data_IF_386075506511
#
_entry.id   IF_386075506511
#
_cell.length_a   1.000
_cell.length_b   1.000
_cell.length_c   1.000
_cell.angle_alpha   90.00
_cell.angle_beta   90.00
_cell.angle_gamma   90.00
#
_symmetry.space_group_name_H-M   'P 1'
#
loop_
_entity.id
_entity.type
_entity.pdbx_description
1 polymer ?
#
# COMPACT_ATOMS: atom_id res chain seq x y z
N UNK A 1 4.34 6.31 9.13
CA UNK A 1 4.44 4.88 9.71
C UNK A 1 5.51 4.75 9.99
N UNK A 2 6.42 4.21 9.22
CA UNK A 2 8.65 4.48 9.23
C UNK A 2 9.36 5.38 9.93
N UNK A 3 8.36 7.00 10.13
CA UNK A 3 9.13 7.97 10.64
C UNK A 3 8.30 7.91 11.90
N UNK A 4 7.99 7.05 12.43
CA UNK A 4 7.40 7.31 13.85
C UNK A 4 8.74 6.53 14.73
N UNK A 5 8.51 7.32 16.25
CA UNK A 5 9.01 6.84 17.61
C UNK A 5 8.70 4.86 17.12
N UNK A 6 9.62 4.24 18.08
CA UNK A 6 9.26 2.92 17.80
C UNK A 6 8.48 2.24 18.87
N UNK A 7 8.05 3.00 19.87
CA UNK A 7 7.03 2.38 20.71
C UNK A 7 5.57 2.75 19.94
N UNK A 8 4.93 3.90 19.25
CA UNK A 8 4.14 4.46 18.82
C UNK A 8 4.01 3.47 17.23
N UNK A 9 5.11 2.74 16.82
CA UNK A 9 4.97 1.94 15.94
C UNK A 9 4.65 0.35 16.41
N UNK A 10 5.11 -0.26 17.91
CA UNK A 10 4.89 -1.14 18.32
C UNK A 10 3.15 -1.16 18.82
N UNK A 11 2.82 0.19 19.63
CA UNK A 11 1.92 0.62 20.12
C UNK A 11 0.76 0.09 18.52
N UNK A 12 0.81 0.87 17.04
CA UNK A 12 0.31 0.68 15.97
C UNK A 12 0.22 -1.18 15.55
N UNK A 13 0.93 -1.71 15.80
CA UNK A 13 1.52 -3.08 15.14
C UNK A 13 0.51 -3.93 15.92
N UNK A 14 0.83 -3.54 17.49
CA UNK A 14 -0.13 -4.32 18.87
C UNK A 14 -1.53 -4.44 18.41
N UNK A 15 -2.35 -3.28 17.94
CA UNK A 15 -3.43 -2.97 17.62
C UNK A 15 -3.94 -3.49 16.47
N UNK A 16 -3.08 -3.48 15.75
CA UNK A 16 -3.12 -4.40 14.04
C UNK A 16 -3.31 -5.84 14.21
N UNK A 17 -2.34 -6.22 15.28
CA UNK A 17 -2.47 -7.77 15.62
C UNK A 17 -3.67 -8.24 16.39
N UNK A 18 -3.78 -7.65 17.20
CA UNK A 18 -4.81 -8.08 18.27
C UNK A 18 -6.24 -7.90 17.28
N UNK A 19 -6.59 -7.17 16.30
CA UNK A 19 -7.53 -6.92 15.47
C UNK A 19 -7.29 -7.91 14.32
N UNK A 20 -6.32 -8.82 14.01
CA UNK A 20 -6.41 -10.16 13.56
C UNK A 20 -6.04 -9.34 11.81
N UNK A 21 -5.09 -8.08 11.66
CA UNK A 21 -4.94 -7.77 10.90
C UNK A 21 -3.16 -8.24 10.13
N UNK A 22 -3.01 -8.74 9.06
CA UNK A 22 -1.85 -9.56 8.78
C UNK A 22 -0.54 -8.43 7.66
N UNK A 23 -1.22 -7.15 7.50
CA UNK A 23 -0.31 -6.50 6.03
C UNK A 23 -0.71 -5.11 6.43
N UNK A 24 0.15 -4.47 6.36
CA UNK A 24 0.31 -2.88 6.50
C UNK A 24 0.80 -2.30 5.51
N UNK A 25 0.36 -1.32 4.32
CA UNK A 25 0.82 -0.86 3.52
C UNK A 25 1.25 0.55 3.68
N UNK A 26 2.73 1.12 2.83
CA UNK A 26 3.33 2.13 2.60
C UNK A 26 4.23 2.18 2.03
N UNK A 27 5.00 3.50 1.77
CA UNK A 27 5.53 4.10 0.42
C UNK A 27 7.00 4.17 0.87
N UNK A 28 8.49 3.98 -0.54
CA UNK A 28 9.29 4.27 -0.14
C UNK A 28 9.09 5.89 -0.48
N UNK A 29 9.42 6.79 0.69
CA UNK A 29 8.80 8.12 -0.18
C UNK A 29 9.26 9.01 0.82
N UNK A 30 9.83 10.26 0.65
CA UNK A 30 10.05 11.30 1.90
C UNK A 30 9.02 12.16 2.79
N UNK A 31 9.38 12.40 3.89
CA UNK A 31 7.89 13.25 4.67
C UNK A 31 8.22 14.05 5.39
N UNK A 32 8.03 15.26 6.11
CA UNK A 32 8.12 16.23 6.82
C UNK A 32 7.48 15.31 7.93
N UNK A 33 7.96 16.36 9.34
CA UNK A 33 7.79 16.57 10.85
C UNK A 33 6.59 16.39 10.74
N UNK A 34 6.31 15.88 11.96
CA UNK A 34 4.80 16.09 12.84
C UNK A 34 3.44 16.48 11.82
N UNK A 35 3.88 15.25 10.84
CA UNK A 35 2.34 14.95 9.97
C UNK A 35 1.44 14.67 10.97
N UNK A 36 -0.05 15.28 10.55
CA UNK A 36 -1.15 14.77 11.15
C UNK A 36 -1.26 15.24 12.82
N UNK A 37 -0.22 16.00 13.21
CA UNK A 37 -0.14 15.99 15.02
C UNK A 37 0.70 14.60 15.43
N UNK A 38 1.52 13.90 14.38
CA UNK A 38 1.70 12.48 15.18
C UNK A 38 3.35 12.72 15.01
N UNK A 39 4.16 12.05 16.31
CA UNK A 39 5.63 12.39 16.58
C UNK A 39 6.41 12.16 15.37
N UNK A 40 6.01 11.80 14.21
CA UNK A 40 6.96 11.79 12.86
C UNK A 40 8.12 12.12 12.86
N UNK A 41 9.06 11.61 12.17
CA UNK A 41 10.35 12.92 11.98
C UNK A 41 10.63 12.80 10.52
N UNK A 42 11.11 13.91 10.12
CA UNK A 42 11.22 14.56 8.58
C UNK A 42 12.31 12.80 8.28
N UNK A 43 12.32 12.88 6.69
CA UNK A 43 13.01 12.04 5.94
C UNK A 43 12.83 12.71 4.63
N UNK A 44 14.06 12.68 3.82
CA UNK A 44 14.00 12.90 2.38
C UNK A 44 13.64 11.92 1.97
N UNK A 45 13.21 12.41 0.26
CA UNK A 45 12.49 11.05 -0.74
C UNK A 45 14.71 10.59 -1.14
N UNK A 46 13.75 9.10 -1.30
CA UNK A 46 15.32 8.45 -1.89
C UNK A 46 16.24 8.91 -2.65
N UNK A 47 15.78 10.00 -3.68
CA UNK A 47 16.40 10.67 -4.86
C UNK A 47 16.36 11.95 -4.51
N UNK A 48 16.02 12.66 -3.29
CA UNK A 48 15.64 14.70 -3.50
C UNK A 48 16.82 14.46 -3.57
N UNK A 49 18.34 14.40 -4.02
CA UNK A 49 19.82 14.95 -4.27
C UNK A 49 19.67 15.21 -5.85
N UNK A 50 18.68 14.40 -6.92
CA UNK A 50 19.19 13.97 -7.61
C UNK A 50 18.56 12.47 -8.29
N UNK A 51 18.63 12.12 -9.85
CA UNK A 51 18.05 10.95 -10.14
C UNK A 51 19.21 9.89 -9.81
N UNK A 52 18.95 8.70 -9.40
CA UNK A 52 20.21 8.03 -9.09
C UNK A 52 21.24 8.11 -8.42
N UNK A 53 21.26 9.41 -7.38
CA UNK A 53 21.33 10.14 -6.13
C UNK A 53 20.61 9.39 -4.96
N UNK A 54 20.98 7.70 -4.32
CA UNK A 54 20.28 7.42 -3.09
C UNK A 54 20.60 7.84 -2.26
N UNK A 55 19.49 8.62 -1.04
CA UNK A 55 19.66 8.56 0.00
C UNK A 55 18.79 7.36 1.15
N UNK A 56 19.61 6.44 1.10
CA UNK A 56 18.85 5.41 2.00
C UNK A 56 18.74 5.31 3.16
N UNK A 57 18.69 6.70 3.88
CA UNK A 57 18.07 6.69 4.74
C UNK A 57 16.75 6.30 5.38
N UNK A 58 15.68 6.42 4.46
CA UNK A 58 14.30 6.06 4.18
C UNK A 58 13.74 4.45 4.18
N UNK A 59 14.87 3.95 3.20
CA UNK A 59 15.18 2.09 2.86
C UNK A 59 15.77 1.75 4.46
N UNK A 60 16.84 2.15 5.10
CA UNK A 60 17.29 1.96 6.41
C UNK A 60 15.90 1.71 7.48
N UNK A 61 14.60 2.93 7.20
CA UNK A 61 13.77 2.91 8.75
C UNK A 61 13.39 1.94 7.78
N UNK A 62 12.80 1.55 6.38
CA UNK A 62 11.55 0.51 6.47
C UNK A 62 12.23 -0.88 6.84
N UNK A 63 13.63 -1.12 6.65
CA UNK A 63 14.61 -2.37 7.62
C UNK A 63 13.68 -2.11 9.01
N UNK A 64 14.05 -1.14 9.93
CA UNK A 64 13.66 -1.64 11.15
C UNK A 64 12.42 -1.64 11.49
N UNK A 65 11.19 -1.04 10.59
CA UNK A 65 9.91 -1.31 10.69
C UNK A 65 9.68 -2.37 10.25
N UNK A 66 10.18 -3.24 9.30
CA UNK A 66 10.07 -4.54 8.64
C UNK A 66 9.95 -5.31 9.90
N UNK A 67 11.27 -5.68 10.67
CA UNK A 67 11.61 -6.22 11.45
C UNK A 67 10.17 -6.03 12.97
N UNK A 68 10.17 -4.99 13.05
CA UNK A 68 9.24 -4.56 13.47
C UNK A 68 7.91 -5.22 13.75
N UNK A 69 7.35 -5.10 12.43
CA UNK A 69 6.00 -5.56 12.08
C UNK A 69 6.26 -7.02 11.82
N UNK A 70 7.16 -7.63 11.42
CA UNK A 70 6.81 -9.09 11.49
C UNK A 70 6.90 -9.48 13.08
N UNK A 71 7.24 -9.30 14.20
CA UNK A 71 7.19 -9.52 15.38
C UNK A 71 5.33 -9.59 15.88
N UNK A 72 4.79 -8.67 14.91
CA UNK A 72 3.66 -8.29 15.07
C UNK A 72 2.87 -9.77 14.43
N UNK A 73 3.07 -10.52 13.64
CA UNK A 73 3.24 -11.44 12.32
C UNK A 73 2.44 -10.61 11.33
N UNK A 74 2.99 -9.38 11.13
CA UNK A 74 2.50 -8.17 10.11
C UNK A 74 3.18 -8.28 9.25
N UNK A 75 3.13 -7.88 7.27
CA UNK A 75 4.01 -7.75 6.72
C UNK A 75 3.65 -6.41 5.85
N UNK A 76 4.59 -6.36 4.83
CA UNK A 76 4.41 -5.24 4.61
C UNK A 76 3.85 -5.19 3.09
N UNK A 77 3.31 -4.20 2.87
CA UNK A 77 2.97 -3.66 0.80
C UNK A 77 3.32 -2.39 1.10
N UNK A 78 4.62 -2.91 0.14
CA UNK A 78 5.79 -1.24 -0.25
C UNK A 78 5.18 -0.49 -1.62
N UNK A 79 4.95 0.40 -1.43
CA UNK A 79 4.83 1.30 -2.83
C UNK A 79 5.92 1.71 -3.44
N UNK A 80 7.14 1.43 -4.05
CA UNK A 80 8.19 1.68 -4.71
C UNK A 80 8.27 3.14 -5.27
N UNK A 81 7.14 4.10 -4.96
CA UNK A 81 7.03 5.34 -5.38
C UNK A 81 5.55 5.73 -4.94
N UNK A 82 5.91 7.17 -4.58
CA UNK A 82 4.84 7.96 -4.25
C UNK A 82 4.71 9.18 -5.12
N UNK A 83 3.07 9.07 -5.99
CA UNK A 83 2.47 9.85 -7.15
C UNK A 83 2.50 11.40 -6.63
N UNK A 84 2.27 11.46 -5.35
CA UNK A 84 1.99 12.33 -4.54
C UNK A 84 3.32 13.51 -4.59
N UNK A 85 4.43 13.17 -4.39
CA UNK A 85 5.58 13.58 -4.57
C UNK A 85 5.91 13.97 -5.70
N UNK A 86 5.37 13.11 -7.24
CA UNK A 86 5.37 13.96 -8.60
C UNK A 86 5.14 14.99 -8.69
N UNK A 87 3.54 14.59 -8.34
CA UNK A 87 2.52 16.09 -8.18
C UNK A 87 3.33 17.27 -7.19
N UNK A 88 3.82 17.02 -5.88
CA UNK A 88 4.62 18.27 -5.55
C UNK A 88 5.84 18.91 -6.02
N UNK A 89 6.16 17.75 -7.00
CA UNK A 89 7.50 18.55 -8.19
C UNK A 89 8.83 18.04 -7.75
N UNK A 90 8.98 16.87 -7.76
CA UNK A 90 10.11 16.11 -7.06
C UNK A 90 11.45 15.81 -8.38
N UNK A 91 12.22 15.38 -7.89
CA UNK A 91 12.96 15.50 -9.24
C UNK A 91 12.91 14.63 -10.47
N UNK A 92 12.08 13.50 -10.73
CA UNK A 92 10.98 13.16 -11.72
C UNK A 92 10.32 14.54 -12.18
N UNK A 93 9.48 14.86 -11.82
CA UNK A 93 8.96 15.77 -12.42
C UNK A 93 9.80 17.04 -12.54
N UNK A 94 10.54 17.33 -12.21
CA UNK A 94 11.70 18.47 -12.56
C UNK A 94 12.62 18.28 -14.21
N UNK A 95 12.93 16.73 -13.94
CA UNK A 95 13.58 16.31 -15.04
C UNK A 95 12.53 16.23 -16.49
N UNK A 96 11.83 15.83 -15.94
CA UNK A 96 10.45 15.06 -17.45
C UNK A 96 9.76 16.88 -17.68
N UNK A 97 9.67 18.19 -17.05
CA UNK A 97 8.93 18.82 -16.97
C UNK A 97 7.34 18.95 -16.82
N UNK A 98 6.62 17.64 -16.58
CA UNK A 98 5.53 17.54 -15.99
C UNK A 98 5.42 16.28 -15.60
N UNK A 99 3.89 16.16 -15.21
CA UNK A 99 3.27 14.16 -14.28
C UNK A 99 3.33 13.71 -15.08
N UNK A 100 3.02 13.91 -16.86
CA UNK A 100 2.60 12.97 -17.97
C UNK A 100 4.11 12.86 -18.68
N UNK A 101 5.25 13.90 -18.50
CA UNK A 101 6.30 13.43 -18.48
C UNK A 101 6.92 12.55 -18.16
N UNK A 102 6.68 12.49 -16.84
CA UNK A 102 7.54 11.26 -16.34
C UNK A 102 7.39 10.10 -16.84
N UNK A 103 6.06 9.17 -16.99
CA UNK A 103 5.42 8.35 -17.87
C UNK A 103 6.05 8.29 -19.04
N UNK A 104 6.65 9.31 -20.05
CA UNK A 104 7.49 9.35 -21.34
C UNK A 104 9.14 9.58 -21.97
N UNK A 105 9.06 10.37 -20.45
CA UNK A 105 10.78 10.99 -21.06
C UNK A 105 11.42 9.31 -20.97
N UNK A 106 12.62 9.08 -21.73
CA UNK A 106 13.08 8.24 -21.34
C UNK A 106 14.42 8.03 -20.40
N UNK A 107 15.04 9.38 -20.23
CA UNK A 107 16.02 9.65 -18.92
C UNK A 107 14.76 9.25 -17.30
N UNK A 108 13.79 9.91 -17.49
CA UNK A 108 12.71 9.20 -16.25
C UNK A 108 12.55 7.74 -15.90
N UNK A 109 12.22 7.42 -17.02
CA UNK A 109 11.85 5.94 -17.60
C UNK A 109 12.48 4.79 -16.91
N UNK A 110 14.40 5.03 -17.39
CA UNK A 110 15.71 4.34 -17.14
C UNK A 110 15.60 5.08 -16.09
N UNK A 111 15.77 5.77 -15.22
CA UNK A 111 16.06 6.47 -13.48
C UNK A 111 15.02 5.96 -12.42
N UNK A 112 14.02 5.65 -13.02
CA UNK A 112 12.40 4.81 -12.11
C UNK A 112 13.20 3.35 -12.32
N UNK A 113 13.32 2.57 -13.38
CA UNK A 113 13.77 1.50 -13.57
C UNK A 113 15.18 1.30 -12.63
N UNK A 114 16.16 1.80 -12.46
CA UNK A 114 17.30 1.89 -11.65
C UNK A 114 17.09 1.92 -10.35
N UNK A 115 15.83 3.01 -10.07
CA UNK A 115 15.66 3.03 -8.59
C UNK A 115 14.84 1.48 -8.30
N UNK A 116 13.75 0.71 -8.84
CA UNK A 116 13.42 -0.26 -8.69
C UNK A 116 14.71 -1.04 -8.12
N UNK A 117 15.25 -1.61 -9.28
CA UNK A 117 16.25 -2.10 -9.58
C UNK A 117 17.31 -2.19 -8.11
N UNK A 118 17.86 -0.90 -7.80
CA UNK A 118 18.50 -0.43 -6.43
C UNK A 118 17.30 -0.65 -5.00
N UNK A 119 15.96 -0.50 -4.87
CA UNK A 119 15.66 -1.02 -3.62
C UNK A 119 15.27 -2.27 -3.52
N UNK A 120 15.60 -3.29 -4.80
CA UNK A 120 15.05 -4.54 -4.94
C UNK A 120 16.49 -5.21 -4.65
N UNK A 121 17.70 -4.99 -5.32
CA UNK A 121 18.86 -5.70 -5.55
C UNK A 121 20.00 -4.89 -5.01
N UNK A 122 20.26 -3.91 -5.47
CA UNK A 122 21.52 -3.03 -4.92
C UNK A 122 21.31 -2.87 -3.64
N UNK A 123 20.53 -2.20 -2.95
CA UNK A 123 20.21 -1.96 -1.67
C UNK A 123 20.60 -3.87 -1.04
N UNK A 124 20.85 -3.30 0.31
CA UNK A 124 20.93 -4.74 1.11
C UNK A 124 20.74 -4.21 2.31
N UNK A 125 19.44 -4.85 2.67
CA UNK A 125 18.50 -4.27 4.49
C UNK A 125 19.56 -4.40 5.65
N UNK A 126 19.92 -3.12 6.02
CA UNK A 126 20.72 -2.65 7.24
C UNK A 126 21.03 -4.07 8.25
N UNK A 127 20.23 -4.74 8.41
CA UNK A 127 20.79 -5.69 9.96
C UNK A 127 20.40 -7.07 9.25
N UNK A 128 19.64 -7.13 8.42
CA UNK A 128 19.73 -9.02 7.50
C UNK A 128 20.88 -8.37 6.18
N UNK A 129 21.42 -7.88 5.71
CA UNK A 129 22.14 -8.32 4.79
C UNK A 129 21.89 -8.44 3.64
N UNK A 130 20.58 -8.82 3.15
CA UNK A 130 19.81 -9.40 2.26
C UNK A 130 19.13 -8.44 1.11
N UNK A 131 19.23 -8.61 -0.01
CA UNK A 131 18.21 -7.74 -0.68
C UNK A 131 16.43 -8.07 -0.46
N UNK A 132 15.90 -6.79 -0.67
CA UNK A 132 14.49 -7.06 -0.38
C UNK A 132 13.77 -8.02 -1.19
N UNK A 133 14.12 -7.91 -2.46
CA UNK A 133 13.89 -9.14 -3.81
C UNK A 133 13.66 -10.66 -2.78
N UNK A 134 14.47 -10.43 -1.75
CA UNK A 134 15.05 -12.09 -0.85
C UNK A 134 13.48 -12.17 0.91
N UNK A 135 13.30 -11.16 0.69
CA UNK A 135 12.50 -10.87 1.96
C UNK A 135 11.08 -11.32 1.77
N UNK A 136 10.91 -12.66 1.48
CA UNK A 136 9.63 -13.08 1.58
C UNK A 136 9.22 -13.28 2.86
N UNK A 137 9.33 -12.96 4.35
CA UNK A 137 9.11 -13.53 5.70
C UNK A 137 8.08 -11.96 5.93
N UNK A 138 9.17 -10.64 5.23
CA UNK A 138 8.91 -9.21 6.33
C UNK A 138 7.53 -8.21 4.67
N UNK A 139 7.73 -9.29 3.51
CA UNK A 139 7.23 -7.99 2.99
C UNK A 139 6.08 -8.74 1.74
N UNK A 140 5.08 -8.35 1.79
CA UNK A 140 4.00 -8.93 1.08
C UNK A 140 3.71 -8.60 -0.45
N UNK A 141 4.52 -7.66 -0.49
CA UNK A 141 3.78 -7.31 -2.02
C UNK A 141 4.74 -5.82 -2.49
N UNK A 142 4.87 -5.65 -3.87
CA UNK A 142 5.39 -4.32 -4.16
C UNK A 142 4.22 -3.57 -5.10
N UNK A 143 3.95 -2.44 -5.29
CA UNK A 143 3.23 -1.41 -6.52
C UNK A 143 3.70 -0.10 -6.46
N UNK A 144 3.53 0.24 -8.03
CA UNK A 144 3.18 1.39 -8.11
C UNK A 144 1.93 1.82 -8.95
N UNK A 145 2.01 3.58 -8.88
CA UNK A 145 0.94 3.85 -9.64
C UNK A 145 1.06 4.17 -10.44
N UNK A 146 -0.28 4.59 -11.76
CA UNK A 146 -0.30 5.06 -12.83
C UNK A 146 -0.60 3.95 -14.23
N UNK A 147 -1.87 3.72 -13.75
CA UNK A 147 -2.50 2.69 -15.10
C UNK A 147 -2.25 2.63 -16.34
N UNK A 148 -1.85 3.09 -17.32
CA UNK A 148 -0.89 2.94 -17.93
C UNK A 148 0.25 2.58 -18.38
N UNK A 149 1.06 2.77 -17.28
CA UNK A 149 2.78 2.28 -16.72
C UNK A 149 2.86 1.14 -15.87
N UNK A 150 1.61 0.58 -15.16
CA UNK A 150 1.70 -0.31 -14.55
C UNK A 150 2.45 -1.40 -15.26
N UNK A 151 2.01 -2.18 -16.35
CA UNK A 151 2.49 -3.18 -16.54
C UNK A 151 3.66 -3.68 -17.20
N UNK A 152 4.44 -2.44 -17.29
CA UNK A 152 6.01 -1.99 -17.99
C UNK A 152 6.70 -2.27 -16.62
N UNK A 153 6.02 -1.13 -15.53
CA UNK A 153 6.55 -1.02 -14.07
C UNK A 153 6.71 -2.95 -13.55
N UNK A 154 5.61 -3.25 -13.43
CA UNK A 154 5.31 -4.77 -12.82
C UNK A 154 6.21 -5.63 -13.75
N UNK A 155 6.50 -5.53 -14.79
CA UNK A 155 7.77 -6.71 -15.24
C UNK A 155 9.12 -5.92 -15.46
N UNK A 156 9.24 -4.50 -14.81
CA UNK A 156 10.43 -4.53 -14.01
C UNK A 156 10.62 -5.05 -12.51
N UNK A 157 9.36 -4.98 -11.87
CA UNK A 157 9.85 -5.55 -10.95
C UNK A 157 9.87 -6.91 -10.55
N UNK A 158 9.36 -7.74 -11.78
CA UNK A 158 9.18 -9.32 -11.45
C UNK A 158 10.54 -9.48 -12.19
N UNK A 159 10.74 -8.85 -12.92
CA UNK A 159 12.70 -9.38 -13.57
C UNK A 159 13.63 -9.27 -12.43
N UNK A 160 13.31 -8.00 -11.02
CA UNK A 160 14.01 -7.89 -10.23
C UNK A 160 13.55 -8.56 -9.09
N UNK A 161 12.68 -9.60 -8.47
CA UNK A 161 12.42 -10.35 -7.61
C UNK A 161 12.97 -11.73 -8.05
N UNK A 162 13.05 -11.71 -9.03
CA UNK A 162 13.29 -13.25 -9.95
C UNK A 162 12.01 -14.56 -9.08
N UNK A 163 11.79 -14.54 -8.15
CA UNK A 163 10.61 -15.38 -7.39
C UNK A 163 9.31 -15.04 -7.20
N UNK A 164 8.44 -16.15 -8.38
CA UNK A 164 7.36 -16.08 -8.52
C UNK A 164 6.03 -15.33 -7.79
N UNK A 165 6.36 -16.16 -6.56
CA UNK A 165 5.77 -16.09 -5.49
C UNK A 165 5.62 -14.29 -4.76
N UNK A 166 6.12 -13.71 -4.93
CA UNK A 166 6.59 -12.37 -4.70
C UNK A 166 5.20 -11.31 -5.73
N UNK A 167 4.22 -11.33 -4.65
CA UNK A 167 2.69 -10.38 -5.67
C UNK A 167 3.77 -9.29 -5.84
N UNK A 168 3.13 -8.68 -6.90
CA UNK A 168 2.84 -7.51 -7.78
C UNK A 168 1.32 -6.97 -7.81
N UNK A 169 0.98 -5.86 -7.12
CA UNK A 169 0.24 -5.08 -7.07
C UNK A 169 -0.46 -3.92 -8.00
N UNK A 170 -1.15 -3.50 -8.57
CA UNK A 170 -1.52 -2.28 -9.11
C UNK A 170 -1.47 -1.16 -8.97
N UNK A 171 -2.05 -1.33 -7.08
CA UNK A 171 -1.24 0.16 -6.46
C UNK A 171 -2.57 1.15 -6.41
N UNK A 172 -4.05 0.31 -7.37
CA UNK A 172 -5.12 0.85 -7.53
C UNK A 172 -5.28 2.47 -7.78
N UNK A 173 -6.37 2.60 -8.34
CA UNK A 173 -7.20 3.43 -9.18
C UNK A 173 -8.44 4.07 -8.27
N UNK A 174 -9.49 5.01 -8.60
CA UNK A 174 -10.65 5.36 -8.04
C UNK A 174 -11.30 4.39 -8.48
N UNK A 175 -12.60 3.60 -7.99
CA UNK A 175 -13.63 2.78 -7.87
C UNK A 175 -13.06 1.89 -9.30
N UNK A 176 -13.96 1.56 -10.00
CA UNK A 176 -14.13 1.36 -11.52
C UNK A 176 -12.88 1.61 -12.08
N UNK A 177 -12.26 2.54 -12.14
CA UNK A 177 -10.90 2.95 -12.77
C UNK A 177 -9.80 1.97 -12.15
N UNK A 178 -10.04 1.38 -11.46
CA UNK A 178 -8.94 0.31 -10.05
C UNK A 178 -9.07 -0.98 -11.45
N UNK A 179 -10.03 -1.01 -12.45
CA UNK A 179 -10.30 -2.80 -12.35
C UNK A 179 -10.42 -2.50 -13.82
N UNK A 180 -8.97 -2.20 -15.01
CA UNK A 180 -8.46 -2.63 -16.17
C UNK A 180 -8.44 -3.84 -16.98
N UNK A 181 -9.38 -4.04 -17.87
CA UNK A 181 -9.30 -5.43 -18.54
C UNK A 181 -7.31 -5.95 -18.65
N UNK A 182 -6.67 -5.20 -19.10
CA UNK A 182 -5.16 -5.36 -19.78
C UNK A 182 -4.78 -5.54 -18.22
N UNK A 183 -4.95 -5.58 -16.72
CA UNK A 183 -3.96 -5.91 -15.78
C UNK A 183 -4.85 -7.83 -15.53
N UNK A 184 -5.88 -8.14 -16.23
CA UNK A 184 -5.91 -9.26 -16.43
C UNK A 184 -4.89 -10.35 -17.35
N UNK A 185 -5.04 -9.35 -18.51
CA UNK A 185 -3.91 -9.83 -19.48
C UNK A 185 -3.32 -10.83 -18.99
N UNK A 186 -2.45 -11.75 -19.81
CA UNK A 186 -1.03 -12.70 -19.43
C UNK A 186 0.16 -11.80 -19.90
N UNK A 187 0.30 -10.73 -20.76
CA UNK A 187 0.93 -9.50 -20.80
C UNK A 187 1.34 -8.60 -19.67
N UNK A 188 0.65 -8.66 -18.75
CA UNK A 188 1.18 -7.67 -17.81
C UNK A 188 1.11 -8.74 -16.49
N UNK A 189 2.54 -8.47 -16.20
CA UNK A 189 3.37 -9.33 -14.91
C UNK A 189 2.55 -9.01 -13.37
N UNK A 190 1.13 -8.50 -13.37
CA UNK A 190 0.47 -8.43 -12.17
C UNK A 190 0.10 -9.74 -11.85
N UNK A 191 0.28 -9.33 -10.41
CA UNK A 191 -0.59 -10.92 -9.89
C UNK A 191 -1.67 -10.24 -8.69
N UNK A 192 -2.23 -9.31 -8.24
CA UNK A 192 -2.73 -8.60 -7.66
C UNK A 192 -3.71 -7.36 -8.27
N UNK A 193 -4.84 -7.35 -8.95
CA UNK A 193 -5.50 -5.77 -9.02
C UNK A 193 -6.14 -5.06 -7.66
N UNK A 194 -5.17 -3.81 -7.64
CA UNK A 194 -5.70 -3.55 -5.93
C UNK A 194 -6.63 -2.23 -6.64
N UNK A 195 -7.35 -2.26 -5.83
CA UNK A 195 -8.55 -1.43 -6.00
C UNK A 195 -8.87 -0.08 -4.53
N UNK A 196 -8.70 1.04 -5.36
CA UNK A 196 -9.34 2.38 -4.23
C UNK A 196 -10.55 2.65 -4.71
N UNK A 197 -11.67 2.86 -3.22
CA UNK A 197 -12.94 3.61 -3.72
C UNK A 197 -13.23 4.07 -2.11
N UNK A 198 -13.69 5.17 -2.41
CA UNK A 198 -14.94 5.85 -1.23
C UNK A 198 -15.72 6.20 -1.12
N UNK A 199 -16.40 5.82 -2.87
CA UNK A 199 -17.57 6.19 -3.10
C UNK A 199 -18.34 5.52 -2.97
N UNK A 200 -18.55 3.90 -2.21
CA UNK A 200 -19.26 3.01 -2.33
C UNK A 200 -19.79 2.25 -3.16
N UNK A 201 -18.77 2.03 -4.29
CA UNK A 201 -19.50 1.66 -5.66
C UNK A 201 -19.40 0.41 -5.94
N UNK A 202 -18.47 -0.70 -5.50
CA UNK A 202 -18.22 -2.02 -4.83
C UNK A 202 -18.72 -2.95 -6.13
N UNK A 203 -20.46 -2.75 -5.86
CA UNK A 203 -21.21 -3.23 -6.31
C UNK A 203 -21.43 -3.08 -7.76
N UNK A 204 -21.03 -2.13 -8.42
CA UNK A 204 -20.95 -1.38 -10.07
C UNK A 204 -19.99 -1.84 -10.76
N UNK A 205 -18.56 -3.10 -10.39
CA UNK A 205 -18.29 -3.52 -11.05
C UNK A 205 -16.92 -4.75 -10.30
N UNK A 206 -17.36 -5.28 -8.75
CA UNK A 206 -17.06 -6.25 -7.96
C UNK A 206 -17.30 -7.31 -8.66
N UNK A 207 -18.70 -7.57 -9.43
CA UNK A 207 -18.83 -9.14 -9.65
C UNK A 207 -18.35 -9.54 -10.82
N UNK A 208 -18.10 -8.25 -12.12
CA UNK A 208 -16.99 -8.89 -13.01
C UNK A 208 -15.58 -8.67 -12.92
N UNK A 209 -15.29 -7.73 -11.80
CA UNK A 209 -13.57 -7.87 -11.38
C UNK A 209 -13.74 -9.17 -11.31
N UNK A 210 -13.78 -9.62 -10.32
CA UNK A 210 -13.75 -11.02 -9.87
C UNK A 210 -14.05 -12.06 -10.41
N UNK A 211 -15.15 -12.35 -11.61
CA UNK A 211 -14.81 -13.13 -12.29
C UNK A 211 -13.69 -13.30 -13.46
N UNK A 212 -13.50 -11.80 -13.41
CA UNK A 212 -12.31 -11.94 -14.90
C UNK A 212 -11.56 -12.29 -13.92
N UNK A 213 -10.44 -11.80 -12.66
CA UNK A 213 -9.76 -12.33 -12.09
C UNK A 213 -9.72 -13.47 -11.90
N UNK A 214 -10.69 -14.38 -11.36
CA UNK A 214 -10.42 -16.08 -11.82
C UNK A 214 -10.09 -16.67 -12.89
N UNK A 215 -10.88 -15.88 -13.55
CA UNK A 215 -10.45 -16.44 -15.05
C UNK A 215 -9.18 -16.50 -15.35
N UNK A 216 -8.24 -15.12 -15.10
CA UNK A 216 -6.91 -15.09 -15.43
C UNK A 216 -6.36 -15.70 -14.41
N UNK A 217 -6.33 -16.11 -13.16
CA UNK A 217 -5.55 -16.82 -12.29
C UNK A 217 -4.91 -15.71 -11.38
N UNK A 218 -5.35 -14.63 -11.41
CA UNK A 218 -4.82 -13.54 -10.68
C UNK A 218 -6.25 -12.96 -9.30
N UNK A 219 -5.25 -12.37 -8.92
CA UNK A 219 -6.16 -12.05 -6.97
C UNK A 219 -6.94 -10.48 -6.92
N UNK A 220 -7.89 -10.08 -6.59
CA UNK A 220 -7.96 -8.63 -6.14
C UNK A 220 -7.63 -8.40 -4.66
N UNK A 221 -7.96 -7.02 -4.31
CA UNK A 221 -7.84 -6.51 -3.13
C UNK A 221 -8.62 -5.49 -2.77
N UNK A 222 -9.19 -4.82 -2.07
CA UNK A 222 -9.35 -3.44 -1.99
C UNK A 222 -8.39 -3.24 -1.17
N UNK A 223 -6.98 -1.99 -1.77
CA UNK A 223 -6.12 -1.36 -1.32
C UNK A 223 -6.45 -0.55 -0.63
N UNK A 224 -7.12 0.17 -0.64
CA UNK A 224 -7.91 1.36 -0.54
C UNK A 224 -8.95 1.93 -0.25
N UNK A 225 -9.89 1.97 1.30
CA UNK A 225 -11.29 2.60 1.25
C UNK A 225 -11.42 3.47 2.44
N UNK A 226 -12.33 4.57 2.95
CA UNK A 226 -12.25 5.10 3.94
C UNK A 226 -13.83 5.71 4.40
N UNK A 227 -14.19 5.62 5.73
CA UNK A 227 -15.50 6.43 5.88
C UNK A 227 -15.49 8.04 6.61
N UNK A 228 -15.58 8.70 5.61
CA UNK A 228 -15.61 10.10 6.11
C UNK A 228 -15.88 10.46 7.72
N UNK A 229 -14.88 11.17 8.81
CA UNK A 229 -15.61 11.75 9.90
C UNK A 229 -16.76 12.91 10.03
N UNK A 230 -17.97 12.63 10.47
CA UNK A 230 -18.62 13.88 11.24
C UNK A 230 -19.16 13.98 12.30
N UNK A 231 -19.31 14.91 12.15
CA UNK A 231 -19.71 15.07 13.84
C UNK A 231 -21.07 15.04 14.10
N UNK A 232 -21.75 13.92 13.47
CA UNK A 232 -22.82 13.11 14.04
C UNK A 232 -21.85 11.82 13.81
N UNK A 233 -21.89 11.47 14.59
CA UNK A 233 -20.71 9.97 14.66
C UNK A 233 -21.28 8.38 14.30
N UNK A 234 -22.67 9.01 14.27
CA UNK A 234 -23.87 7.28 13.95
C UNK A 234 -23.18 7.32 12.05
N UNK A 235 -23.12 8.13 11.50
CA UNK A 235 -23.00 8.40 9.70
C UNK A 235 -21.64 7.34 9.48
N UNK A 236 -21.24 7.21 10.40
CA UNK A 236 -19.35 6.62 10.12
C UNK A 236 -19.40 5.38 10.24
N UNK A 237 -19.74 4.97 11.24
CA UNK A 237 -19.98 3.69 12.37
C UNK A 237 -21.27 2.76 11.12
N UNK A 238 -21.68 3.36 10.35
CA UNK A 238 -23.46 3.22 9.48
C UNK A 238 -22.55 2.89 8.01
N UNK A 239 -21.55 4.03 7.95
CA UNK A 239 -20.61 3.46 6.25
C UNK A 239 -19.23 2.49 6.45
N UNK A 240 -19.18 2.36 7.91
CA UNK A 240 -17.99 1.10 7.72
C UNK A 240 -18.59 0.30 7.85
N UNK A 241 -19.52 -0.13 8.09
CA UNK A 241 -20.31 -1.63 7.91
C UNK A 241 -21.23 -1.57 6.69
N UNK A 242 -21.64 -0.66 5.92
CA UNK A 242 -22.12 -0.31 4.38
C UNK A 242 -20.69 -1.13 3.59
N UNK A 243 -19.86 -0.32 3.40
CA UNK A 243 -18.39 -0.57 2.99
C UNK A 243 -18.12 -2.07 2.80
N UNK A 244 -17.70 -2.23 4.33
CA UNK A 244 -17.47 -3.77 4.77
C UNK A 244 -18.53 -4.86 4.65
N UNK A 245 -19.63 -4.57 4.52
CA UNK A 245 -20.41 -6.27 4.02
C UNK A 245 -20.68 -5.65 2.86
N UNK A 246 -20.40 -4.77 1.87
CA UNK A 246 -20.54 -4.87 0.44
C UNK A 246 -19.34 -5.65 0.12
N UNK A 247 -18.08 -4.94 0.51
CA UNK A 247 -16.27 -6.03 0.02
C UNK A 247 -16.49 -7.39 0.51
N UNK A 248 -17.11 -7.94 2.20
CA UNK A 248 -17.29 -9.15 2.34
C UNK A 248 -18.05 -10.15 1.19
N UNK A 249 -18.78 -9.09 1.02
CA UNK A 249 -19.94 -10.44 -0.05
C UNK A 249 -19.08 -10.70 -1.53
N UNK A 250 -18.53 -10.24 -1.41
CA UNK A 250 -17.53 -10.59 -2.90
C UNK A 250 -16.23 -11.70 -2.29
N UNK A 251 -16.12 -11.69 -0.94
CA UNK A 251 -14.82 -12.35 -0.04
C UNK A 251 -13.50 -11.85 -0.48
N UNK A 252 -13.49 -10.26 -0.67
CA UNK A 252 -12.38 -9.99 -1.52
C UNK A 252 -11.63 -9.24 -0.09
N UNK A 253 -10.36 -9.25 0.72
CA UNK A 253 -9.82 -8.63 1.34
C UNK A 253 -9.79 -7.33 1.33
N UNK A 254 -9.01 -6.38 2.53
CA UNK A 254 -9.63 -4.89 2.33
C UNK A 254 -8.14 -4.30 3.34
N UNK A 255 -7.55 -3.06 3.18
CA UNK A 255 -6.73 -2.35 4.02
C UNK A 255 -8.05 -0.90 3.79
N UNK A 256 -7.93 -0.48 5.30
CA UNK A 256 -8.51 0.44 5.59
C UNK A 256 -7.63 2.26 5.67
N UNK A 257 -8.04 3.20 4.65
CA UNK A 257 -7.05 4.18 4.65
C UNK A 257 -7.89 5.08 6.33
N UNK A 258 -7.32 5.66 7.08
CA UNK A 258 -6.23 5.22 7.83
C UNK A 258 -6.03 4.95 8.73
N UNK A 259 -5.29 4.24 9.45
CA UNK A 259 -4.96 4.00 11.08
C UNK A 259 -3.75 4.66 11.29
N UNK A 260 -4.25 5.48 12.53
CA UNK A 260 -3.20 6.13 13.32
C UNK A 260 -2.98 5.83 14.70
N UNK A 261 -1.90 6.26 15.18
CA UNK A 261 -1.89 6.18 16.66
C UNK A 261 -2.12 7.69 17.13
N UNK A 262 -2.50 8.52 16.90
CA UNK A 262 -2.10 10.11 18.08
C UNK A 262 -3.84 9.73 17.66
N UNK A 263 -4.19 11.07 18.81
CA UNK A 263 -5.49 11.48 18.63
C UNK A 263 -5.80 11.76 17.22
N UNK A 264 -7.02 11.68 16.90
CA UNK A 264 -7.49 12.09 15.39
C UNK A 264 -7.39 13.91 15.40
N UNK A 265 -6.67 13.75 14.29
CA UNK A 265 -6.71 15.73 14.05
C UNK A 265 -8.08 16.54 13.53
N UNK A 266 -8.91 15.43 13.13
CA UNK A 266 -9.85 15.73 12.03
C UNK A 266 -9.66 16.97 11.06
N UNK A 267 -8.75 16.61 10.21
CA UNK A 267 -8.02 17.59 9.39
C UNK A 267 -8.49 17.04 7.63
N UNK A 268 -8.47 18.12 6.87
CA UNK A 268 -9.14 18.07 5.91
C UNK A 268 -10.12 16.71 5.24
N UNK A 269 -9.90 15.71 4.51
CA UNK A 269 -10.81 14.67 4.11
C UNK A 269 -10.36 13.86 5.20
N UNK A 270 -11.04 13.71 6.65
CA UNK A 270 -10.78 12.90 7.74
C UNK A 270 -11.04 11.42 7.51
N UNK A 271 -10.39 10.65 7.08
CA UNK A 271 -10.49 9.18 7.68
C UNK A 271 -10.12 8.86 8.43
N UNK A 272 -9.39 9.36 9.01
CA UNK A 272 -8.35 8.35 10.16
C UNK A 272 -9.30 7.94 10.99
N UNK A 273 -8.72 6.70 11.40
CA UNK A 273 -9.18 5.62 12.98
C UNK A 273 -7.74 5.69 13.87
N UNK A 274 -7.91 6.59 14.61
CA UNK A 274 -7.13 6.04 16.07
C UNK A 274 -7.12 4.95 16.31
N UNK A 275 -5.96 3.96 16.86
CA UNK A 275 -6.10 2.90 17.36
C UNK A 275 -6.04 2.97 18.60
N UNK A 276 -7.30 2.18 19.37
CA UNK A 276 -8.07 2.55 20.74
C UNK A 276 -9.03 3.51 20.77
N UNK A 277 -8.87 4.44 19.67
CA UNK A 277 -9.86 5.01 19.97
C UNK A 277 -10.88 5.43 19.53
N UNK A 278 -12.21 5.95 19.54
CA UNK A 278 -13.80 6.52 19.40
C UNK A 278 -14.31 5.12 18.87
N UNK A 279 -13.81 5.38 17.42
CA UNK A 279 -14.27 4.47 16.23
C UNK A 279 -13.50 3.23 15.98
N UNK A 280 -12.41 2.75 17.06
CA UNK A 280 -11.59 1.71 16.62
C UNK A 280 -12.91 0.51 17.00
N UNK A 281 -13.18 0.50 18.07
CA UNK A 281 -13.97 -0.90 17.97
C UNK A 281 -14.80 -1.47 17.00
N UNK A 282 -15.53 -0.45 16.45
CA UNK A 282 -16.23 -0.40 15.18
C UNK A 282 -15.52 -1.23 13.81
N UNK A 283 -14.04 -0.51 13.70
CA UNK A 283 -13.10 -0.92 12.58
C UNK A 283 -12.75 -2.41 13.37
N UNK A 284 -12.67 -2.85 14.72
CA UNK A 284 -11.75 -3.86 15.27
C UNK A 284 -12.78 -5.06 14.62
N UNK A 285 -14.23 -5.33 15.39
CA UNK A 285 -15.29 -5.89 15.04
C UNK A 285 -15.59 -6.33 13.95
N UNK A 286 -15.47 -5.52 12.76
CA UNK A 286 -15.43 -5.67 11.18
C UNK A 286 -14.55 -6.40 11.03
N UNK A 287 -13.27 -5.66 11.04
CA UNK A 287 -11.75 -6.40 10.96
C UNK A 287 -12.03 -8.49 11.42
N UNK A 288 -12.42 -8.15 12.81
CA UNK A 288 -12.45 -9.81 13.16
C UNK A 288 -13.36 -10.43 12.36
N UNK A 289 -14.97 -9.97 12.02
CA UNK A 289 -15.76 -10.76 11.05
C UNK A 289 -14.89 -10.71 9.76
N UNK A 290 -15.04 -10.23 9.11
CA UNK A 290 -13.99 -10.46 8.15
C UNK A 290 -13.25 -11.35 7.98
N UNK A 291 -12.53 -12.33 8.74
CA UNK A 291 -12.12 -13.13 9.10
C UNK A 291 -12.60 -14.49 9.06
N UNK A 292 -13.79 -14.31 9.09
CA UNK A 292 -15.02 -15.51 9.23
C UNK A 292 -15.78 -15.68 7.68
N UNK A 293 -15.44 -15.03 6.74
CA UNK A 293 -15.46 -14.72 5.42
C UNK A 293 -14.70 -15.60 4.48
N UNK A 294 -16.06 -16.09 3.51
CA UNK A 294 -15.47 -17.19 2.90
C UNK A 294 -14.72 -16.21 1.40
N UNK A 295 -13.37 -16.44 1.69
CA UNK A 295 -12.40 -15.43 0.73
C UNK A 295 -12.67 -16.41 -0.97
N UNK A 296 -12.77 -15.34 -1.60
CA UNK A 296 -12.52 -15.05 -2.80
C UNK A 296 -11.08 -15.62 -3.98
N UNK A 297 -10.08 -15.51 -2.97
CA UNK A 297 -9.29 -15.39 -3.48
C UNK A 297 -8.01 -16.23 -2.28
N UNK A 298 -7.19 -17.20 -2.30
CA UNK A 298 -5.86 -17.50 -1.36
C UNK A 298 -5.00 -16.50 -1.50
N UNK A 299 -4.92 -15.94 -0.36
CA UNK A 299 -3.08 -15.20 0.46
C UNK A 299 -2.50 -15.87 1.19
N UNK A 300 -3.06 -17.34 1.50
CA UNK A 300 -2.38 -17.95 2.49
C UNK A 300 -0.26 -17.94 2.64
N UNK A 301 0.01 -18.59 1.40
CA UNK A 301 1.28 -18.29 0.74
C UNK A 301 2.26 -17.26 0.90
N UNK A 302 1.15 -15.76 0.96
CA UNK A 302 2.33 -14.89 0.74
C UNK A 302 2.16 -14.00 2.62
N UNK A 303 1.64 -14.69 3.33
CA UNK A 303 1.16 -14.30 4.49
C UNK A 303 2.45 -14.62 5.62
N UNK A 304 2.25 -13.90 6.85
CA UNK A 304 3.28 -14.41 8.04
C UNK A 304 2.81 -15.70 8.44
N UNK A 305 3.60 -16.93 8.55
CA UNK A 305 2.98 -17.97 9.26
C UNK A 305 3.34 -17.60 11.06
#
# INVERSE_FOLDING_TARGET
MHTLPTDQQEALFQGMSDAGMKVLRTWVTGLGSGQKNSANKAVNDLEHAGLGQYDDTVLNLLDQTMLIAHNYGIKLLIGMYDVNTLQSKDVYFRTAGSVDGFYTNPTTLEAFSNRITHILNTYKHQTLGKPWSELNEYIFGFYSSHLNWICATAKQVRGNVGNKDRLIFTGGGSGKASVQSTFFGSDCAIDVVSIHDYNDDFDSFMPNAVSQARAAGKKIIVEEWGSLFSSSDSSRQANLQGNVEKINKYGVPWLYWEIITNGDPHQDQDYEIQVNGADWQTLEFYLKSTSGVTAAFDFSAALAT
#
